data_IF_744995939785
#
_entry.id   IF_744995939785
#
_cell.length_a   1.000
_cell.length_b   1.000
_cell.length_c   1.000
_cell.angle_alpha   90.00
_cell.angle_beta   90.00
_cell.angle_gamma   90.00
#
_symmetry.space_group_name_H-M   'P 1'
#
loop_
_entity.id
_entity.type
_entity.pdbx_description
1 polymer ?
#
# COMPACT_ATOMS: atom_id res chain seq x y z
N UNK A 1 7.92 -36.75 -32.17
CA UNK A 1 8.16 -36.68 -31.20
C UNK A 1 8.97 -35.62 -30.01
N UNK A 2 8.67 -34.89 -29.61
CA UNK A 2 9.54 -33.61 -28.89
C UNK A 2 8.82 -33.81 -27.12
N UNK A 3 10.25 -34.45 -26.55
CA UNK A 3 9.79 -34.80 -25.00
C UNK A 3 9.65 -32.90 -24.72
N UNK A 4 8.00 -32.42 -24.22
CA UNK A 4 8.13 -30.96 -23.03
C UNK A 4 9.13 -31.62 -21.80
N UNK A 5 10.21 -31.23 -21.55
CA UNK A 5 10.86 -30.94 -20.67
C UNK A 5 9.86 -30.32 -19.21
N UNK A 6 9.21 -30.59 -18.33
CA UNK A 6 8.70 -30.19 -17.28
C UNK A 6 9.66 -29.23 -16.30
N UNK A 7 9.70 -27.92 -17.00
CA UNK A 7 10.59 -27.07 -15.88
C UNK A 7 9.90 -27.16 -14.23
N UNK A 8 10.97 -27.47 -13.47
CA UNK A 8 10.57 -27.79 -11.90
C UNK A 8 9.48 -26.42 -11.61
N UNK A 9 8.52 -26.54 -10.59
CA UNK A 9 8.06 -25.29 -10.28
C UNK A 9 9.24 -24.30 -9.24
N UNK A 10 10.18 -25.11 -8.63
CA UNK A 10 11.37 -24.33 -8.23
C UNK A 10 12.06 -23.79 -9.08
N UNK A 11 12.68 -23.73 -10.04
CA UNK A 11 13.48 -22.99 -11.19
C UNK A 11 12.40 -22.04 -11.82
N UNK A 12 11.26 -22.02 -12.32
CA UNK A 12 10.10 -21.05 -12.48
C UNK A 12 10.14 -20.17 -11.84
N UNK A 13 10.34 -19.93 -10.14
CA UNK A 13 10.11 -18.95 -9.05
C UNK A 13 11.55 -18.46 -9.11
N UNK A 14 12.55 -19.11 -9.37
CA UNK A 14 14.13 -18.58 -9.28
C UNK A 14 13.83 -17.66 -10.74
N UNK A 15 13.46 -18.27 -11.72
CA UNK A 15 13.69 -17.17 -12.99
C UNK A 15 12.63 -15.94 -13.19
N UNK A 16 11.43 -16.11 -12.79
CA UNK A 16 10.46 -15.34 -12.11
C UNK A 16 10.80 -13.95 -11.28
N UNK A 17 11.62 -14.73 -9.94
CA UNK A 17 12.44 -13.79 -9.11
C UNK A 17 13.34 -12.68 -9.87
N UNK A 18 14.17 -13.58 -10.25
CA UNK A 18 15.74 -12.27 -11.03
C UNK A 18 14.57 -11.88 -12.38
N UNK A 19 14.16 -12.42 -13.17
CA UNK A 19 13.45 -11.57 -14.19
C UNK A 19 12.77 -10.23 -13.69
N UNK A 20 11.77 -9.92 -12.42
CA UNK A 20 11.35 -9.03 -11.83
C UNK A 20 12.23 -8.12 -10.99
N UNK A 21 13.15 -8.99 -10.55
CA UNK A 21 14.59 -8.41 -9.83
C UNK A 21 15.14 -7.24 -11.16
N UNK A 22 15.26 -8.12 -12.07
CA UNK A 22 15.87 -6.98 -13.48
C UNK A 22 15.39 -6.04 -14.40
N UNK A 23 13.96 -6.23 -14.02
CA UNK A 23 12.99 -5.22 -15.01
C UNK A 23 12.95 -4.18 -14.04
N UNK A 24 13.03 -4.30 -12.37
CA UNK A 24 12.83 -3.35 -11.39
C UNK A 24 14.02 -2.96 -11.34
N UNK A 25 15.44 -3.45 -11.51
CA UNK A 25 16.48 -3.00 -11.65
C UNK A 25 16.59 -1.49 -13.11
N UNK A 26 16.62 -2.02 -14.18
CA UNK A 26 16.34 -1.27 -15.23
C UNK A 26 15.23 -0.41 -15.55
N UNK A 27 13.99 -0.86 -14.92
CA UNK A 27 13.01 0.57 -15.05
C UNK A 27 13.10 1.84 -13.97
N UNK A 28 14.30 1.30 -13.18
CA UNK A 28 14.62 2.96 -12.48
C UNK A 28 15.98 3.27 -12.71
N UNK A 29 16.85 4.09 -13.47
CA UNK A 29 18.24 4.56 -13.92
C UNK A 29 18.57 4.78 -12.39
N UNK A 30 19.50 3.98 -11.59
CA UNK A 30 20.16 4.45 -10.49
C UNK A 30 21.04 5.39 -11.25
N UNK A 31 20.92 6.55 -11.27
CA UNK A 31 22.19 7.43 -11.96
C UNK A 31 23.13 7.09 -10.97
N UNK A 32 24.75 7.81 -10.86
CA UNK A 32 26.01 7.31 -10.37
C UNK A 32 25.62 8.39 -9.48
N UNK A 33 25.63 7.88 -8.36
CA UNK A 33 25.14 8.84 -7.02
C UNK A 33 26.75 8.61 -6.31
N UNK A 34 27.40 9.42 -7.05
CA UNK A 34 28.82 9.57 -5.66
C UNK A 34 28.14 10.11 -4.78
N UNK A 35 29.11 9.18 -3.15
CA UNK A 35 28.66 9.83 -2.64
C UNK A 35 28.65 8.75 -0.85
N UNK A 36 28.34 9.06 0.59
CA UNK A 36 28.25 7.81 1.25
C UNK A 36 27.55 7.05 1.19
N UNK A 37 26.90 6.03 1.92
CA UNK A 37 26.04 4.86 1.85
C UNK A 37 24.88 5.64 1.93
N UNK A 38 24.62 6.59 3.41
CA UNK A 38 23.70 7.21 3.75
C UNK A 38 23.44 8.43 3.09
N UNK A 39 23.92 8.75 1.71
CA UNK A 39 23.88 10.20 0.96
C UNK A 39 22.67 9.54 0.13
N UNK A 40 23.08 8.09 -0.49
CA UNK A 40 22.67 7.39 -1.48
C UNK A 40 21.53 6.85 -1.16
N UNK A 41 21.13 6.37 -0.02
CA UNK A 41 20.05 5.93 1.10
C UNK A 41 18.98 7.27 0.94
N UNK A 42 19.68 8.57 1.09
CA UNK A 42 18.71 9.34 1.25
C UNK A 42 18.56 10.30 0.00
N UNK A 43 18.97 10.01 -1.25
CA UNK A 43 18.93 10.57 -2.62
C UNK A 43 17.70 9.74 -2.71
N UNK A 44 17.38 8.09 -2.65
CA UNK A 44 16.77 6.99 -3.05
C UNK A 44 15.61 7.87 -2.42
N UNK A 45 15.31 7.99 -1.89
CA UNK A 45 14.23 8.18 -0.40
C UNK A 45 13.28 9.53 -0.86
N UNK A 46 14.36 10.57 -1.49
CA UNK A 46 14.22 12.08 -2.12
C UNK A 46 13.58 11.99 -3.22
N UNK A 47 14.35 11.13 -4.10
CA UNK A 47 13.94 10.83 -5.24
C UNK A 47 12.44 10.05 -5.20
N UNK A 48 12.61 9.00 -4.37
CA UNK A 48 11.41 8.62 -4.21
C UNK A 48 10.07 9.69 -3.81
N UNK A 49 10.28 10.35 -3.14
CA UNK A 49 9.47 11.30 -3.04
C UNK A 49 9.22 12.23 -3.63
N UNK A 50 9.93 12.45 -4.46
CA UNK A 50 9.70 13.86 -5.57
C UNK A 50 9.09 13.51 -6.62
N UNK A 51 9.37 11.85 -6.94
CA UNK A 51 8.20 10.90 -8.05
C UNK A 51 7.27 10.75 -7.45
N UNK A 52 7.20 10.45 -6.36
CA UNK A 52 5.85 10.38 -6.02
C UNK A 52 5.20 11.91 -5.78
N UNK A 53 5.20 13.17 -5.98
CA UNK A 53 5.26 14.31 -5.86
C UNK A 53 4.90 14.97 -7.94
N UNK A 54 6.19 14.18 -8.21
CA UNK A 54 5.61 14.57 -9.81
C UNK A 54 4.76 13.56 -10.82
N UNK A 55 4.68 12.62 -10.27
CA UNK A 55 3.40 11.71 -10.92
C UNK A 55 2.07 11.67 -10.06
N UNK A 56 1.94 12.81 -9.63
CA UNK A 56 1.04 12.82 -8.45
C UNK A 56 0.84 11.82 -7.77
N UNK A 57 1.52 11.21 -7.43
CA UNK A 57 1.36 10.34 -6.09
C UNK A 57 0.74 10.75 -4.63
N UNK A 58 1.47 12.75 -4.88
CA UNK A 58 0.66 13.20 -3.73
C UNK A 58 0.22 14.10 -4.21
N UNK A 59 -0.61 14.32 -5.08
CA UNK A 59 -1.07 15.51 -6.06
C UNK A 59 -1.82 14.86 -7.70
N UNK A 60 -1.75 13.67 -7.46
CA UNK A 60 -2.68 12.74 -8.90
C UNK A 60 -3.49 12.97 -9.35
N UNK A 61 -4.49 14.08 -10.30
CA UNK A 61 -6.07 14.20 -10.08
C UNK A 61 -6.65 12.97 -10.47
N UNK A 62 -6.16 11.84 -10.88
CA UNK A 62 -6.59 10.31 -10.61
C UNK A 62 -6.84 9.45 -9.10
N UNK A 63 -5.50 9.61 -8.28
CA UNK A 63 -5.63 9.21 -7.05
C UNK A 63 -6.57 9.95 -6.04
N UNK A 64 -6.25 11.02 -6.01
CA UNK A 64 -6.57 11.64 -4.96
C UNK A 64 -8.36 12.53 -6.03
N UNK A 65 -8.66 12.59 -6.95
CA UNK A 65 -9.94 12.23 -7.30
C UNK A 65 -10.62 10.48 -7.21
N UNK A 66 -10.01 9.97 -7.56
CA UNK A 66 -10.76 8.80 -6.98
C UNK A 66 -11.22 8.86 -4.88
N UNK A 67 -10.17 9.18 -4.30
CA UNK A 67 -10.50 9.74 -2.57
C UNK A 67 -11.61 10.35 -2.89
N UNK A 68 -11.56 11.33 -3.76
CA UNK A 68 -12.73 12.48 -3.21
C UNK A 68 -13.70 11.97 -4.10
N UNK A 69 -13.63 11.23 -5.33
CA UNK A 69 -15.23 11.00 -5.54
C UNK A 69 -15.77 9.50 -4.94
N UNK A 70 -14.77 8.87 -3.80
CA UNK A 70 -15.38 7.87 -2.93
C UNK A 70 -16.02 8.48 -1.71
N UNK A 71 -15.17 9.44 -1.13
CA UNK A 71 -15.76 10.39 -0.03
C UNK A 71 -16.98 11.26 -0.75
N UNK A 72 -17.15 11.91 -1.82
CA UNK A 72 -17.94 12.34 -2.47
C UNK A 72 -19.66 11.99 -2.18
N UNK A 73 -19.17 10.25 -3.15
CA UNK A 73 -19.99 8.96 -3.06
C UNK A 73 -21.02 9.12 -1.54
N UNK A 74 -19.65 8.48 -0.88
CA UNK A 74 -20.12 8.38 0.82
C UNK A 74 -21.26 9.21 1.38
N UNK A 75 -20.42 10.49 1.44
CA UNK A 75 -20.69 11.69 1.86
C UNK A 75 -22.04 11.80 1.37
N UNK A 76 -22.37 11.12 0.09
CA UNK A 76 -23.85 11.85 -0.82
C UNK A 76 -24.54 10.86 -0.32
N UNK A 77 -24.55 9.66 -0.05
CA UNK A 77 -25.18 8.44 0.58
C UNK A 77 -25.58 8.40 1.50
N UNK A 78 -24.49 9.29 2.69
CA UNK A 78 -24.75 9.79 3.91
C UNK A 78 -25.92 10.90 3.86
N UNK A 79 -25.73 11.95 3.33
CA UNK A 79 -26.86 12.87 3.40
C UNK A 79 -28.25 12.58 2.75
N UNK A 80 -27.93 11.56 1.90
CA UNK A 80 -29.59 11.44 0.66
C UNK A 80 -29.99 10.51 1.10
N UNK A 81 -29.21 9.31 2.60
CA UNK A 81 -30.07 8.43 2.85
C UNK A 81 -30.68 9.09 4.41
N UNK A 82 -29.69 9.67 4.99
CA UNK A 82 -30.50 9.99 5.98
C UNK A 82 -31.59 11.35 5.79
N UNK A 83 -31.98 12.67 4.98
CA UNK A 83 -32.57 12.79 3.84
C UNK A 83 -34.07 11.84 3.81
N UNK A 84 -33.77 10.76 3.14
CA UNK A 84 -34.81 10.14 2.72
C UNK A 84 -35.39 8.98 3.93
N UNK A 85 -34.52 8.90 4.84
CA UNK A 85 -34.98 8.15 6.40
C UNK A 85 -35.81 9.05 6.77
N UNK A 86 -35.95 10.19 7.09
CA UNK A 86 -36.78 11.14 7.82
C UNK A 86 -37.70 11.42 7.08
N UNK A 87 -37.82 11.49 5.79
CA UNK A 87 -38.77 12.19 4.88
C UNK A 87 -39.81 11.06 4.42
N UNK A 88 -39.34 9.41 4.35
CA UNK A 88 -40.02 8.65 3.88
C UNK A 88 -41.07 8.13 4.92
N UNK A 89 -42.66 8.44 4.13
CA UNK A 89 -43.22 7.83 5.23
C UNK A 89 -43.43 6.42 4.67
N UNK A 90 -42.99 5.79 3.77
CA UNK A 90 -42.85 4.25 3.41
C UNK A 90 -41.98 3.63 4.49
N UNK A 91 -42.03 2.62 5.42
CA UNK A 91 -41.32 2.50 6.54
C UNK A 91 -40.33 1.67 6.05
N UNK A 92 -39.94 1.01 5.06
CA UNK A 92 -39.27 0.39 4.17
C UNK A 92 -38.15 1.15 3.02
N UNK A 93 -38.56 1.99 2.88
CA UNK A 93 -37.60 2.79 2.30
C UNK A 93 -37.27 3.41 3.32
N UNK A 94 -37.65 4.01 4.33
CA UNK A 94 -37.45 4.59 5.52
C UNK A 94 -35.71 3.86 6.29
N UNK A 95 -36.19 2.36 6.38
CA UNK A 95 -35.42 1.26 7.04
C UNK A 95 -34.00 1.39 5.93
N UNK A 96 -34.02 1.42 4.73
CA UNK A 96 -33.20 0.70 4.07
C UNK A 96 -32.02 2.16 3.73
N UNK A 97 -32.71 3.30 3.54
CA UNK A 97 -32.02 5.00 3.16
C UNK A 97 -31.23 5.11 5.02
N UNK A 98 -31.50 4.12 6.19
CA UNK A 98 -31.51 4.35 7.16
C UNK A 98 -29.75 3.93 7.46
N UNK A 99 -29.52 2.78 6.80
CA UNK A 99 -28.67 1.32 6.68
C UNK A 99 -27.58 1.79 5.61
N UNK A 100 -27.81 2.63 4.49
CA UNK A 100 -27.33 3.20 3.70
C UNK A 100 -26.63 4.50 4.51
N UNK A 101 -27.43 5.29 4.98
CA UNK A 101 -26.85 6.28 5.81
C UNK A 101 -25.38 5.83 6.51
N UNK A 102 -25.95 4.89 7.75
CA UNK A 102 -25.08 4.47 8.44
C UNK A 102 -24.06 3.88 7.80
N UNK A 103 -24.11 2.90 6.85
CA UNK A 103 -23.05 2.46 6.34
C UNK A 103 -21.96 2.97 5.18
N UNK A 104 -22.87 4.25 5.31
CA UNK A 104 -21.81 4.83 3.81
C UNK A 104 -21.30 6.39 5.23
N UNK A 105 -21.57 6.15 6.72
CA UNK A 105 -20.80 7.09 7.26
C UNK A 105 -19.63 6.63 7.93
N UNK A 106 -19.80 5.04 8.27
CA UNK A 106 -18.13 4.67 8.25
C UNK A 106 -17.08 4.57 6.76
N UNK A 107 -17.83 4.25 5.61
CA UNK A 107 -17.05 4.83 4.53
C UNK A 107 -16.76 5.99 4.64
N UNK A 108 -17.17 7.05 4.72
CA UNK A 108 -16.35 8.38 5.01
C UNK A 108 -15.70 8.21 5.89
N UNK A 109 -16.04 8.13 7.18
CA UNK A 109 -14.46 7.76 8.56
C UNK A 109 -13.82 7.05 8.09
N UNK A 110 -13.33 6.37 6.92
CA UNK A 110 -12.88 5.09 7.03
C UNK A 110 -11.62 6.20 5.73
N UNK A 111 -12.22 6.78 4.77
CA UNK A 111 -11.59 7.89 4.17
C UNK A 111 -10.93 9.03 4.89
N UNK A 112 -11.37 9.40 5.81
CA UNK A 112 -10.85 10.62 6.49
C UNK A 112 -9.55 9.91 6.96
N UNK A 113 -9.73 8.94 8.05
CA UNK A 113 -8.47 8.32 8.76
C UNK A 113 -7.58 7.12 7.77
N UNK A 114 -7.85 6.71 6.89
CA UNK A 114 -7.03 6.09 6.09
C UNK A 114 -6.97 6.46 4.64
N UNK A 115 -6.96 7.54 4.01
CA UNK A 115 -6.25 8.50 2.76
C UNK A 115 -4.98 7.24 2.02
N UNK A 116 -5.48 7.75 1.03
CA UNK A 116 -4.60 6.75 -0.37
C UNK A 116 -3.99 7.25 -0.60
N UNK A 117 -3.62 8.54 -0.60
CA UNK A 117 -2.40 9.08 -0.34
C UNK A 117 -1.43 9.50 0.45
N UNK A 118 -0.22 9.03 1.05
CA UNK A 118 0.49 9.46 2.32
C UNK A 118 0.70 11.24 2.07
N UNK A 119 -0.24 11.65 2.75
CA UNK A 119 -0.06 13.18 2.87
C UNK A 119 0.81 13.37 3.64
N UNK A 120 2.19 14.52 3.94
CA UNK A 120 2.67 14.86 4.27
C UNK A 120 3.92 14.19 4.18
N UNK A 121 5.24 15.58 4.59
CA UNK A 121 6.48 15.31 4.78
C UNK A 121 7.68 14.52 3.36
N UNK A 122 7.47 15.60 2.22
CA UNK A 122 8.20 15.71 1.42
C UNK A 122 8.94 17.04 2.54
N UNK A 123 8.32 18.13 2.16
CA UNK A 123 8.57 19.43 2.83
C UNK A 123 9.51 19.17 4.33
N UNK A 124 8.85 18.46 5.01
CA UNK A 124 9.55 18.05 6.23
C UNK A 124 10.81 17.10 6.61
N UNK A 125 10.83 16.32 5.61
CA UNK A 125 12.28 15.85 4.88
C UNK A 125 13.02 16.33 4.34
N UNK A 126 12.87 17.60 3.81
CA UNK A 126 13.32 18.67 2.82
C UNK A 126 14.17 19.62 4.16
N UNK A 127 13.26 19.79 4.78
CA UNK A 127 13.89 21.17 6.25
C UNK A 127 15.37 20.35 7.10
N UNK A 128 14.82 18.96 6.81
CA UNK A 128 16.20 18.51 7.78
C UNK A 128 17.77 18.65 7.43
N UNK A 129 18.66 18.22 7.70
CA UNK A 129 19.45 18.48 6.92
C UNK A 129 20.06 16.85 6.98
N UNK A 130 21.00 16.94 6.11
CA UNK A 130 22.01 15.47 5.48
C UNK A 130 22.21 14.75 6.70
N UNK A 131 21.68 13.55 7.18
CA UNK A 131 21.91 12.75 8.26
C UNK A 131 21.36 11.32 8.68
N UNK A 132 21.38 10.61 10.04
CA UNK A 132 20.54 9.88 10.02
C UNK A 132 19.13 10.22 10.64
N UNK A 133 19.02 10.98 10.82
CA UNK A 133 17.50 11.79 11.39
C UNK A 133 17.30 11.93 10.45
N UNK A 134 17.27 12.40 9.07
CA UNK A 134 17.01 12.77 7.62
C UNK A 134 16.34 10.92 7.18
N UNK A 135 17.30 10.16 6.63
CA UNK A 135 17.06 8.63 6.71
C UNK A 135 16.44 8.36 7.85
N UNK A 136 16.52 7.94 8.61
CA UNK A 136 14.92 7.39 9.62
C UNK A 136 13.64 8.05 9.49
N UNK A 137 13.54 9.20 9.13
CA UNK A 137 12.47 10.02 8.98
C UNK A 137 11.80 9.52 7.73
N UNK A 138 12.93 9.38 6.34
CA UNK A 138 12.44 9.26 5.12
C UNK A 138 11.88 7.65 5.44
N UNK A 139 12.37 6.67 6.28
CA UNK A 139 11.95 5.53 6.08
C UNK A 139 10.97 5.11 6.78
N UNK A 140 10.77 5.67 8.17
CA UNK A 140 9.39 6.00 8.38
C UNK A 140 8.03 6.80 7.81
N UNK A 141 8.25 7.41 6.84
CA UNK A 141 7.04 7.65 5.93
C UNK A 141 6.83 7.11 4.79
N UNK A 142 8.04 6.13 4.24
CA UNK A 142 7.64 4.98 2.99
C UNK A 142 7.11 4.07 3.53
N UNK A 143 7.89 3.23 4.87
CA UNK A 143 7.25 2.25 5.91
C UNK A 143 5.44 2.39 6.14
N UNK A 144 5.45 3.81 6.48
CA UNK A 144 4.10 4.06 6.79
C UNK A 144 2.84 4.05 5.75
N UNK A 145 3.40 4.61 4.71
CA UNK A 145 2.84 4.38 2.99
C UNK A 145 2.63 3.18 3.09
N UNK A 146 3.69 2.33 2.69
CA UNK A 146 3.82 0.70 2.58
C UNK A 146 2.60 0.44 3.32
N UNK A 147 2.41 0.65 4.45
CA UNK A 147 1.78 -0.24 5.95
C UNK A 147 0.37 0.16 5.55
N UNK A 148 -0.18 1.10 4.96
CA UNK A 148 -1.81 1.57 4.44
C UNK A 148 -2.27 1.08 3.53
N UNK A 149 -1.35 0.96 2.21
CA UNK A 149 -1.12 0.55 1.16
C UNK A 149 -1.78 -0.83 1.26
N UNK A 150 -1.14 -2.06 1.77
CA UNK A 150 -1.17 -3.23 2.40
C UNK A 150 -2.53 -3.23 3.52
N UNK A 151 -2.44 -2.50 3.87
CA UNK A 151 -3.95 -2.55 4.96
C UNK A 151 -5.25 -2.71 4.00
N UNK A 152 -4.82 -1.37 3.28
CA UNK A 152 -6.12 -0.79 2.67
C UNK A 152 -6.63 -2.30 1.35
N UNK A 153 -5.91 -2.85 0.50
CA UNK A 153 -5.27 -3.67 0.03
C UNK A 153 -5.15 -5.29 0.80
N UNK A 154 -5.32 -5.73 1.80
CA UNK A 154 -5.18 -6.96 2.65
C UNK A 154 -6.81 -7.65 2.61
N UNK A 155 -6.52 -8.82 2.96
CA UNK A 155 -7.59 -9.87 3.13
C UNK A 155 -8.57 -9.44 3.54
N UNK A 156 -8.11 -9.37 4.76
CA UNK A 156 -8.89 -8.86 6.47
C UNK A 156 -9.91 -8.17 5.96
N UNK A 157 -9.37 -6.94 5.39
CA UNK A 157 -10.59 -5.34 4.80
C UNK A 157 -10.90 -6.11 3.95
N UNK A 158 -10.93 -7.18 3.22
CA UNK A 158 -11.79 -7.49 1.98
C UNK A 158 -13.16 -8.16 2.98
N UNK A 159 -12.63 -9.16 3.25
CA UNK A 159 -13.85 -9.90 4.31
C UNK A 159 -14.31 -8.98 5.04
N UNK A 160 -13.57 -7.95 5.69
CA UNK A 160 -14.96 -7.18 7.41
C UNK A 160 -15.71 -6.59 5.92
N UNK A 161 -14.67 -5.81 4.37
CA UNK A 161 -16.19 -5.01 3.43
C UNK A 161 -17.29 -5.92 3.26
N UNK A 162 -16.92 -7.47 2.37
CA UNK A 162 -17.52 -8.39 2.13
C UNK A 162 -18.85 -8.39 3.67
N UNK A 163 -18.28 -9.03 4.62
CA UNK A 163 -18.96 -9.24 5.74
C UNK A 163 -20.19 -7.60 6.24
N UNK A 164 -19.78 -7.12 6.20
CA UNK A 164 -20.64 -5.47 6.54
C UNK A 164 -21.42 -5.69 4.82
N UNK A 165 -21.16 -5.81 3.83
CA UNK A 165 -22.30 -5.99 2.91
C UNK A 165 -22.85 -6.47 2.75
N UNK A 166 -22.82 -7.85 3.34
CA UNK A 166 -23.62 -9.59 3.68
C UNK A 166 -24.96 -9.17 5.02
N UNK A 167 -23.85 -8.53 5.76
CA UNK A 167 -25.11 -8.20 6.78
C UNK A 167 -26.37 -6.99 6.11
N UNK A 168 -25.64 -6.17 5.67
CA UNK A 168 -26.47 -4.63 5.55
C UNK A 168 -27.56 -5.15 4.17
N UNK A 169 -26.86 -6.71 3.25
CA UNK A 169 -28.22 -7.05 2.79
C UNK A 169 -29.28 -8.08 3.30
N UNK A 170 -28.58 -8.57 3.90
CA UNK A 170 -29.69 -9.56 5.20
C UNK A 170 -30.47 -8.24 5.87
N UNK A 171 -30.04 -7.55 6.59
CA UNK A 171 -31.22 -6.44 7.06
C UNK A 171 -32.04 -5.79 6.34
N UNK A 172 -31.82 -5.76 5.15
CA UNK A 172 -32.74 -5.43 3.95
C UNK A 172 -33.67 -6.25 3.11
N UNK A 173 -33.35 -7.64 3.17
CA UNK A 173 -33.98 -8.71 3.23
C UNK A 173 -35.18 -8.90 4.16
N UNK A 174 -34.36 -8.86 5.30
CA UNK A 174 -35.44 -9.28 6.78
C UNK A 174 -36.20 -8.34 7.09
N UNK A 175 -35.80 -6.91 6.96
CA UNK A 175 -36.35 -5.83 7.60
C UNK A 175 -37.92 -5.48 6.56
N UNK A 176 -37.77 -6.14 5.61
CA UNK A 176 -39.48 -5.45 4.67
C UNK A 176 -39.80 -6.75 4.28
N UNK A 177 -39.05 -8.41 4.12
CA UNK A 177 -39.22 -9.21 2.95
C UNK A 177 -39.21 -9.34 1.60
N UNK A 178 -37.96 -8.05 1.40
CA UNK A 178 -37.35 -7.72 0.13
C UNK A 178 -35.93 -8.40 -0.44
N UNK A 179 -36.42 -9.72 -0.81
CA UNK A 179 -35.05 -10.99 -1.32
C UNK A 179 -33.98 -9.95 -1.85
N UNK A 180 -34.88 -9.22 -3.21
CA UNK A 180 -34.57 -9.07 -4.32
C UNK A 180 -33.67 -7.06 -3.53
N UNK A 181 -34.45 -6.87 -2.54
CA UNK A 181 -33.60 -5.50 -2.31
C UNK A 181 -32.02 -5.83 -1.56
N UNK A 182 -32.45 -7.09 -0.67
CA UNK A 182 -31.06 -7.05 -0.18
C UNK A 182 -30.35 -7.59 -0.60
N UNK A 183 -30.14 -8.30 -2.17
CA UNK A 183 -29.39 -8.74 -3.21
C UNK A 183 -28.81 -7.52 -3.51
N UNK A 184 -29.29 -6.26 -3.98
CA UNK A 184 -29.23 -5.34 -4.92
C UNK A 184 -28.44 -4.31 -3.60
N UNK A 185 -28.77 -4.19 -2.77
CA UNK A 185 -27.92 -3.77 -1.93
C UNK A 185 -26.30 -4.77 -1.50
N UNK A 186 -26.64 -5.74 -1.08
CA UNK A 186 -25.18 -6.16 -0.84
C UNK A 186 -24.10 -6.29 -2.18
N UNK A 187 -24.79 -6.12 -3.54
CA UNK A 187 -24.07 -6.23 -5.09
C UNK A 187 -23.43 -5.20 -5.47
N UNK A 188 -24.05 -3.92 -4.71
CA UNK A 188 -23.99 -2.10 -4.94
C UNK A 188 -22.34 -2.14 -3.81
N UNK A 189 -22.99 -2.58 -2.54
CA UNK A 189 -22.09 -1.86 -1.68
C UNK A 189 -20.85 -2.99 -1.93
N UNK A 190 -20.98 -4.04 -2.40
CA UNK A 190 -19.47 -5.02 -2.37
C UNK A 190 -18.69 -4.06 -3.93
N UNK A 191 -19.55 -3.70 -4.74
CA UNK A 191 -19.42 -2.96 -5.74
C UNK A 191 -18.55 -1.73 -5.84
N UNK A 192 -18.81 -0.82 -5.29
CA UNK A 192 -18.06 0.40 -4.50
C UNK A 192 -16.94 0.19 -3.69
N UNK A 193 -16.93 -0.77 -2.52
CA UNK A 193 -16.27 -1.27 -1.99
C UNK A 193 -15.23 -1.99 -2.63
N UNK A 194 -15.26 -2.61 -3.55
CA UNK A 194 -14.32 -3.67 -4.22
C UNK A 194 -13.35 -2.24 -5.30
N UNK A 195 -13.86 -1.73 -6.02
CA UNK A 195 -13.95 -0.28 -6.79
C UNK A 195 -13.04 0.27 -6.27
N UNK A 196 -13.71 0.72 -4.91
CA UNK A 196 -12.61 1.40 -3.82
C UNK A 196 -10.98 1.05 -3.59
N UNK A 197 -11.03 -0.52 -3.49
CA UNK A 197 -9.22 -1.16 -2.96
C UNK A 197 -9.27 -1.56 -3.78
N UNK A 198 -9.42 -1.70 -5.98
CA UNK A 198 -8.84 -1.53 -6.74
C UNK A 198 -8.16 -0.23 -7.06
N UNK A 199 -8.69 0.54 -6.96
CA UNK A 199 -8.44 2.22 -7.00
C UNK A 199 -7.15 2.64 -5.72
N UNK A 200 -6.83 1.64 -4.78
CA UNK A 200 -5.44 2.15 -4.16
C UNK A 200 -4.30 1.51 -5.15
N UNK A 201 -3.61 2.95 -4.92
CA UNK A 201 -1.89 2.42 -5.75
C UNK A 201 -1.27 1.48 -4.78
N UNK A 202 0.11 1.06 -5.75
CA UNK A 202 0.89 0.36 -5.16
C UNK A 202 2.28 0.56 -5.25
N UNK A 203 2.66 2.10 -5.42
CA UNK A 203 3.80 2.91 -5.42
C UNK A 203 4.82 2.75 -4.39
N UNK A 204 4.62 2.75 -3.17
CA UNK A 204 5.01 3.01 -1.75
C UNK A 204 5.87 1.20 -1.35
N UNK A 205 4.56 0.24 -1.81
CA UNK A 205 4.68 -1.25 -1.99
C UNK A 205 5.85 -1.60 -2.62
N UNK A 206 5.82 -1.09 -4.31
CA UNK A 206 7.08 -1.09 -5.02
C UNK A 206 8.38 -0.54 -4.94
N UNK A 207 8.35 0.92 -4.28
CA UNK A 207 9.17 1.71 -3.70
C UNK A 207 10.05 0.80 -2.67
N UNK A 208 9.55 0.11 -1.47
CA UNK A 208 9.62 0.15 -0.57
C UNK A 208 10.93 -1.35 -0.58
N UNK A 209 10.02 -2.40 -1.53
CA UNK A 209 10.64 -3.44 -2.07
C UNK A 209 12.16 -3.40 -2.48
N UNK A 210 12.33 -2.12 -3.50
CA UNK A 210 13.30 -1.51 -4.21
C UNK A 210 14.10 -1.10 -2.88
N UNK A 211 13.89 -0.02 -2.12
CA UNK A 211 14.95 0.28 -1.25
C UNK A 211 15.49 -1.09 -0.29
N UNK A 212 14.60 -2.21 0.21
CA UNK A 212 15.23 -3.07 0.90
C UNK A 212 16.27 -4.13 -0.14
N UNK A 213 15.83 -4.30 -1.19
CA UNK A 213 16.50 -4.80 -2.12
C UNK A 213 18.26 -4.54 -2.17
N UNK A 214 18.00 -2.85 -2.68
CA UNK A 214 19.20 -2.15 -2.92
C UNK A 214 20.13 -1.81 -1.26
N UNK A 215 19.59 -1.50 -0.67
CA UNK A 215 20.05 -1.32 1.06
C UNK A 215 20.11 -1.95 2.29
N UNK A 216 19.00 -2.98 2.20
CA UNK A 216 19.09 -3.78 3.23
C UNK A 216 19.82 -5.37 2.85
N UNK A 217 19.90 -5.76 1.61
CA UNK A 217 21.09 -6.44 1.33
C UNK A 217 22.35 -6.63 1.60
N UNK A 218 22.86 -5.48 1.11
CA UNK A 218 24.13 -4.67 1.51
C UNK A 218 24.73 -4.51 3.41
N UNK A 219 23.66 -4.13 3.93
CA UNK A 219 23.74 -4.46 5.87
C UNK A 219 24.15 -6.08 6.12
N UNK A 220 23.38 -6.88 5.87
CA UNK A 220 23.83 -8.72 5.58
C UNK A 220 25.10 -8.99 5.46
N UNK A 221 25.10 -8.40 3.71
CA UNK A 221 26.39 -8.60 3.34
C UNK A 221 27.63 -8.09 4.37
N UNK A 222 27.53 -7.01 4.55
CA UNK A 222 28.21 -6.03 5.16
C UNK A 222 28.90 -6.79 6.66
N UNK A 223 27.71 -7.22 7.48
CA UNK A 223 27.78 -8.12 8.56
C UNK A 223 28.14 -9.35 8.47
N UNK A 224 27.90 -9.74 7.65
CA UNK A 224 28.73 -11.63 7.43
C UNK A 224 29.80 -11.11 6.79
N UNK A 225 30.73 -9.93 6.16
CA UNK A 225 32.04 -10.17 6.03
C UNK A 225 32.93 -9.76 6.84
N UNK A 226 32.04 -8.59 7.89
CA UNK A 226 33.26 -8.74 9.45
C UNK A 226 32.80 -10.19 10.39
N UNK A 227 31.99 -10.35 10.42
CA UNK A 227 31.60 -12.03 11.17
C UNK A 227 32.84 -12.70 10.49
N UNK A 228 33.15 -13.03 9.35
CA UNK A 228 34.00 -13.64 8.49
C UNK A 228 35.26 -13.09 8.97
N UNK A 229 35.63 -12.18 8.66
CA UNK A 229 37.26 -11.55 9.22
C UNK A 229 37.42 -11.57 10.32
N UNK A 230 38.54 -12.50 10.76
CA UNK A 230 39.05 -12.70 12.21
C UNK A 230 40.75 -12.51 12.14
N UNK A 231 41.30 -11.50 13.19
CA UNK A 231 42.32 -11.47 13.18
C UNK A 231 43.62 -12.23 13.80
N UNK A 232 44.14 -13.04 12.65
CA UNK A 232 44.87 -14.22 13.27
C UNK A 232 46.36 -14.10 13.55
N UNK A 233 46.84 -13.99 15.41
CA UNK A 233 48.24 -13.57 15.52
C UNK A 233 49.46 -14.79 14.91
N UNK A 234 49.93 -14.11 14.05
CA UNK A 234 50.79 -15.12 13.29
C UNK A 234 52.62 -14.92 13.81
N UNK A 235 53.55 -15.78 13.71
CA UNK A 235 54.61 -15.71 14.35
C UNK A 235 55.33 -14.32 14.24
N UNK A 236 55.40 -13.49 12.82
CA UNK A 236 55.93 -12.19 12.96
C UNK A 236 54.93 -11.12 13.05
N UNK A 237 53.73 -11.29 13.10
CA UNK A 237 52.72 -10.22 13.08
C UNK A 237 51.10 -10.89 13.02
N UNK A 238 50.42 -9.68 12.45
CA UNK A 238 49.24 -10.21 12.48
C UNK A 238 48.40 -10.23 11.19
N UNK A 239 47.76 -11.32 10.46
CA UNK A 239 47.24 -11.52 9.73
C UNK A 239 45.93 -11.75 9.54
N UNK A 240 44.80 -11.17 8.47
CA UNK A 240 43.36 -11.66 8.71
C UNK A 240 43.04 -12.87 8.21
N UNK A 241 42.20 -13.35 8.64
CA UNK A 241 41.55 -14.72 8.29
C UNK A 241 40.20 -14.57 7.50
N UNK A 242 40.35 -14.99 6.83
CA UNK A 242 38.59 -14.77 5.58
C UNK A 242 38.54 -16.01 6.00
N UNK A 243 37.34 -16.41 6.42
CA UNK A 243 36.40 -18.37 6.22
C UNK A 243 35.18 -17.67 5.29
N UNK A 244 35.66 -18.59 4.30
CA UNK A 244 34.74 -18.34 3.48
C UNK A 244 33.50 -19.83 2.93
#
# INVERSE_FOLDING_TARGET
MAQRKKIKPLTLKLILSSLFTFFLSNAFPLDDMGGTKLSKQIRFLENTFQQATRKGFLISSKTVRGERNYTAIYSGLTVGGLALHLTSKNRSVSFTSGLIAIQSTFGSWDMIFNRFYPTMDLALFRELPEGHKKLKLGEAILENAYKREVSIRSWNRRITGLLVNTLGGIAVWLGDERPMGGVVHFLLGTLIFESQRASVPTFASKRRAVYKSVFYNELVSEKNFWDNVSLMPIKDGIALNLSF
#
